data_IF_371641689992
#
_entry.id   IF_371641689992
#
_cell.length_a   1.000
_cell.length_b   1.000
_cell.length_c   1.000
_cell.angle_alpha   90.00
_cell.angle_beta   90.00
_cell.angle_gamma   90.00
#
_symmetry.space_group_name_H-M   'P 1'
#
loop_
_entity.id
_entity.type
_entity.pdbx_description
1 polymer ?
#
# COMPACT_ATOMS: atom_id res chain seq x y z
N UNK A 1 3.92 -9.46 -18.96
CA UNK A 1 3.14 -9.87 -18.39
C UNK A 1 3.62 -11.37 -17.66
N UNK A 2 3.53 -12.40 -18.34
CA UNK A 2 4.11 -13.16 -18.08
C UNK A 2 5.88 -13.60 -17.23
N UNK A 3 6.35 -12.07 -17.62
CA UNK A 3 7.80 -11.98 -17.60
C UNK A 3 7.97 -11.65 -15.94
N UNK A 4 7.00 -10.60 -15.66
CA UNK A 4 6.57 -10.39 -14.61
C UNK A 4 6.36 -11.50 -13.34
N UNK A 5 5.04 -11.74 -13.92
CA UNK A 5 4.49 -13.17 -13.15
C UNK A 5 5.77 -14.76 -12.33
N UNK A 6 7.00 -14.55 -13.59
CA UNK A 6 7.74 -15.32 -13.37
C UNK A 6 9.02 -14.61 -12.61
N UNK A 7 8.73 -13.41 -12.54
CA UNK A 7 10.22 -12.49 -11.68
C UNK A 7 9.72 -12.56 -10.45
N UNK A 8 8.32 -12.53 -10.02
CA UNK A 8 7.70 -12.76 -8.79
C UNK A 8 7.78 -13.58 -8.00
N UNK A 9 7.40 -14.62 -8.99
CA UNK A 9 7.53 -16.01 -8.44
C UNK A 9 9.30 -17.03 -8.48
N UNK A 10 10.01 -16.28 -9.16
CA UNK A 10 11.33 -16.24 -8.45
C UNK A 10 11.63 -15.61 -7.17
N UNK A 11 11.32 -14.71 -7.10
CA UNK A 11 11.60 -13.92 -6.10
C UNK A 11 11.06 -14.35 -4.62
N UNK A 12 9.75 -15.14 -4.61
CA UNK A 12 8.97 -15.37 -3.29
C UNK A 12 10.38 -17.05 -3.53
N UNK A 13 10.77 -17.99 -4.19
CA UNK A 13 11.47 -18.56 -4.31
C UNK A 13 12.84 -18.20 -3.22
N UNK A 14 13.29 -17.37 -4.09
CA UNK A 14 14.82 -16.70 -3.39
C UNK A 14 14.50 -16.22 -2.08
N UNK A 15 13.62 -15.66 -2.12
CA UNK A 15 13.31 -15.10 -0.46
C UNK A 15 12.66 -16.24 0.62
N UNK A 16 11.84 -16.78 0.00
CA UNK A 16 12.45 -18.50 0.71
C UNK A 16 13.57 -19.20 1.42
N UNK A 17 14.17 -19.30 0.51
CA UNK A 17 16.03 -19.83 0.90
C UNK A 17 16.05 -18.51 1.58
N UNK A 18 16.28 -17.81 1.49
CA UNK A 18 16.85 -16.61 2.41
C UNK A 18 16.20 -16.51 3.75
N UNK A 19 15.04 -16.57 4.19
CA UNK A 19 14.40 -16.76 5.51
C UNK A 19 14.67 -16.59 6.99
N UNK A 20 16.67 -17.66 6.78
CA UNK A 20 16.87 -17.94 7.95
C UNK A 20 17.54 -16.58 8.41
N UNK A 21 17.56 -15.87 7.50
CA UNK A 21 18.86 -14.73 8.07
C UNK A 21 17.88 -13.23 8.43
N UNK A 22 18.11 -12.89 9.44
CA UNK A 22 17.36 -11.27 9.66
C UNK A 22 17.96 -10.13 8.87
N UNK A 23 17.66 -9.58 7.77
CA UNK A 23 18.20 -8.50 7.45
C UNK A 23 17.69 -7.13 7.42
N UNK A 24 17.57 -6.75 8.53
CA UNK A 24 17.23 -5.81 9.32
C UNK A 24 17.81 -4.70 8.53
N UNK A 25 19.34 -4.65 8.15
CA UNK A 25 19.86 -4.05 7.24
C UNK A 25 19.26 -3.23 6.02
N UNK A 26 18.25 -4.14 5.02
CA UNK A 26 17.40 -4.09 4.12
C UNK A 26 16.26 -3.73 4.49
N UNK A 27 15.76 -3.57 5.50
CA UNK A 27 14.30 -2.91 5.74
C UNK A 27 15.07 -1.41 6.39
N UNK A 28 16.37 -1.36 7.02
CA UNK A 28 16.67 0.12 7.36
C UNK A 28 16.90 0.88 5.90
N UNK A 29 17.56 -0.09 4.64
CA UNK A 29 18.10 0.83 4.10
C UNK A 29 16.83 1.48 3.08
N UNK A 30 15.60 0.25 2.87
CA UNK A 30 14.62 0.58 2.34
C UNK A 30 13.68 1.66 2.86
N UNK A 31 13.86 1.93 4.51
CA UNK A 31 13.07 3.10 5.01
C UNK A 31 13.68 4.38 4.80
N UNK A 32 15.22 4.17 4.68
CA UNK A 32 15.91 5.63 4.17
C UNK A 32 15.95 6.00 2.94
N UNK A 33 15.79 5.08 2.06
CA UNK A 33 15.50 5.30 0.81
C UNK A 33 14.12 5.85 0.41
N UNK A 34 12.87 5.70 1.01
CA UNK A 34 11.78 5.91 1.04
C UNK A 34 11.84 7.23 1.32
N UNK A 35 12.45 7.75 2.61
CA UNK A 35 12.86 9.07 2.80
C UNK A 35 13.05 9.98 1.79
N UNK A 36 14.29 9.42 1.36
CA UNK A 36 15.24 9.91 0.65
C UNK A 36 14.12 10.64 -0.64
N UNK A 37 13.43 9.45 -1.36
CA UNK A 37 12.56 9.61 -2.34
C UNK A 37 11.45 10.55 -2.22
N UNK A 38 11.18 10.71 -0.66
CA UNK A 38 9.93 11.30 -0.37
C UNK A 38 10.46 13.09 -0.40
N UNK A 39 11.63 13.40 0.49
CA UNK A 39 12.06 14.16 0.78
C UNK A 39 12.71 14.89 -1.17
N UNK A 40 13.06 13.94 -2.13
CA UNK A 40 13.41 15.00 -3.19
C UNK A 40 11.68 15.01 -4.12
N UNK A 41 10.74 14.00 -3.93
CA UNK A 41 10.07 14.65 -4.32
C UNK A 41 9.38 15.83 -4.01
N UNK A 42 9.50 16.20 -2.67
CA UNK A 42 8.92 17.39 -2.13
C UNK A 42 9.54 18.44 -2.06
N UNK A 43 11.12 17.96 -3.05
CA UNK A 43 11.72 19.42 -3.61
C UNK A 43 11.12 19.78 -5.01
N UNK A 44 11.27 18.71 -5.61
CA UNK A 44 10.93 18.91 -6.69
C UNK A 44 8.95 19.64 -7.41
N UNK A 45 8.19 19.08 -6.25
CA UNK A 45 6.89 19.58 -6.52
C UNK A 45 7.21 20.94 -5.79
N UNK A 46 7.84 21.75 -5.02
CA UNK A 46 8.21 22.45 -4.19
C UNK A 46 8.84 23.74 -4.90
N UNK A 47 9.39 23.72 -6.12
CA UNK A 47 10.06 24.49 -6.42
C UNK A 47 9.23 24.42 -8.02
N UNK A 48 8.12 23.90 -8.12
CA UNK A 48 7.47 24.37 -9.40
C UNK A 48 6.23 24.76 -9.33
N UNK A 49 5.96 26.18 -9.69
CA UNK A 49 4.82 27.01 -9.09
C UNK A 49 3.95 26.52 -9.55
N UNK A 50 3.82 26.44 -10.86
CA UNK A 50 2.71 25.89 -11.66
C UNK A 50 2.15 24.38 -10.72
N UNK A 51 2.53 23.33 -10.10
CA UNK A 51 2.09 22.03 -9.78
C UNK A 51 1.64 22.89 -8.29
N UNK A 52 2.38 24.08 -7.51
CA UNK A 52 1.86 24.45 -5.87
C UNK A 52 0.47 25.07 -6.15
N UNK A 53 0.17 25.79 -7.15
CA UNK A 53 -1.08 26.43 -7.44
C UNK A 53 -2.38 25.78 -7.63
N UNK A 54 -1.96 24.32 -8.76
CA UNK A 54 -2.88 23.45 -8.39
C UNK A 54 -3.01 22.35 -7.40
N UNK A 55 -1.44 22.29 -6.59
CA UNK A 55 -1.68 21.17 -5.62
C UNK A 55 -2.70 20.96 -4.22
N UNK A 56 -3.51 22.42 -4.65
CA UNK A 56 -4.64 22.38 -3.39
C UNK A 56 -5.67 21.94 -4.42
N UNK A 57 -6.16 22.16 -5.75
CA UNK A 57 -6.91 21.59 -6.08
C UNK A 57 -6.87 20.09 -6.20
N UNK A 58 -5.26 19.57 -6.63
CA UNK A 58 -5.38 18.24 -6.85
C UNK A 58 -4.99 17.45 -5.35
N UNK A 59 -4.74 18.27 -4.13
CA UNK A 59 -5.25 17.48 -2.87
C UNK A 59 -6.18 17.57 -1.97
N UNK A 60 -7.13 18.42 -2.88
CA UNK A 60 -8.97 18.24 -1.92
C UNK A 60 -9.55 16.92 -3.11
N UNK A 61 -8.93 16.80 -4.51
CA UNK A 61 -9.72 15.86 -5.44
C UNK A 61 -9.09 14.70 -4.98
N UNK A 62 -7.48 14.74 -4.01
CA UNK A 62 -7.02 13.52 -3.74
C UNK A 62 -7.75 12.82 -2.75
N UNK A 63 -7.62 13.45 -1.50
CA UNK A 63 -8.39 13.59 -0.28
C UNK A 63 -10.17 13.14 -0.39
N UNK A 64 -10.60 13.41 -1.62
CA UNK A 64 -11.75 12.96 -2.03
C UNK A 64 -12.08 11.31 -2.68
N UNK A 65 -11.12 10.84 -3.38
CA UNK A 65 -11.06 9.86 -3.96
C UNK A 65 -10.22 9.22 -3.06
N UNK A 66 -9.34 9.27 -2.10
CA UNK A 66 -8.79 8.72 -0.99
C UNK A 66 -9.91 8.20 0.08
N UNK A 67 -10.56 9.34 0.89
CA UNK A 67 -11.59 8.67 1.65
C UNK A 67 -12.74 8.28 1.12
N UNK A 68 -12.91 7.96 -0.24
CA UNK A 68 -14.17 7.62 -0.67
C UNK A 68 -13.61 5.91 -0.80
N UNK A 69 -12.35 5.99 -1.59
CA UNK A 69 -11.64 4.21 -1.48
C UNK A 69 -11.50 3.87 -0.40
N UNK A 70 -11.20 3.94 1.08
CA UNK A 70 -10.91 3.94 2.03
C UNK A 70 -12.42 3.81 2.84
N UNK A 71 -13.09 4.29 2.46
CA UNK A 71 -14.84 3.57 2.85
C UNK A 71 -14.97 2.16 1.90
N UNK A 72 -15.17 2.98 0.91
CA UNK A 72 -15.45 1.79 -0.15
C UNK A 72 -14.82 0.50 0.11
N UNK A 73 -13.47 0.77 0.89
CA UNK A 73 -12.66 -0.92 1.16
C UNK A 73 -13.42 -1.33 2.44
N UNK A 74 -13.41 -0.10 3.44
CA UNK A 74 -13.84 -0.74 4.59
C UNK A 74 -15.36 -1.46 4.39
N UNK A 75 -16.56 -0.84 3.56
CA UNK A 75 -17.76 -1.56 3.42
C UNK A 75 -17.79 -2.76 2.82
N UNK A 76 -17.07 -2.78 1.92
CA UNK A 76 -16.52 -3.89 1.19
C UNK A 76 -15.94 -5.10 1.88
N UNK A 77 -15.09 -5.00 3.16
CA UNK A 77 -14.35 -6.04 3.93
C UNK A 77 -15.56 -5.71 5.15
N UNK A 78 -16.46 -5.35 5.37
CA UNK A 78 -17.30 -5.44 6.06
C UNK A 78 -18.76 -6.42 5.50
N UNK A 79 -19.04 -6.24 4.34
CA UNK A 79 -20.13 -6.96 3.25
C UNK A 79 -19.05 -8.24 3.15
N UNK A 80 -18.25 -8.74 3.10
CA UNK A 80 -17.78 -9.50 2.84
C UNK A 80 -17.64 -10.24 4.11
N UNK A 81 -16.90 -9.91 5.08
CA UNK A 81 -17.18 -10.28 6.64
C UNK A 81 -18.65 -11.13 6.74
N UNK A 82 -19.72 -9.87 6.53
CA UNK A 82 -21.15 -10.39 6.60
C UNK A 82 -21.72 -11.78 6.08
N UNK A 83 -20.77 -11.78 4.84
CA UNK A 83 -21.26 -12.73 3.49
C UNK A 83 -20.60 -14.35 4.45
N UNK A 84 -19.31 -13.89 4.49
CA UNK A 84 -18.46 -14.90 5.17
C UNK A 84 -19.01 -16.02 6.76
N UNK A 85 -19.42 -14.91 7.27
CA UNK A 85 -20.17 -15.34 8.45
C UNK A 85 -20.92 -16.84 8.53
N UNK A 86 -20.81 -17.72 8.67
CA UNK A 86 -21.83 -18.95 8.93
C UNK A 86 -22.33 -18.40 10.42
N UNK A 87 -23.35 -18.31 10.43
CA UNK A 87 -24.65 -18.14 11.46
C UNK A 87 -23.84 -18.94 12.63
N UNK A 88 -23.57 -18.42 13.50
CA UNK A 88 -22.83 -19.20 15.38
C UNK A 88 -24.77 -18.92 16.02
N UNK A 89 -25.58 -18.95 15.35
CA UNK A 89 -27.08 -19.34 16.30
C UNK A 89 -27.07 -20.81 16.82
N UNK A 90 -26.38 -21.79 16.83
CA UNK A 90 -26.64 -22.89 17.19
C UNK A 90 -25.84 -24.00 17.82
N UNK A 91 -25.61 -24.13 19.44
CA UNK A 91 -24.87 -24.60 19.85
C UNK A 91 -23.83 -24.44 20.89
N UNK A 92 -24.19 -23.51 21.43
CA UNK A 92 -23.96 -23.53 23.29
C UNK A 92 -25.30 -24.30 23.99
N UNK A 93 -24.55 -25.97 24.00
CA UNK A 93 -25.12 -26.46 24.82
C UNK A 93 -24.72 -26.78 26.31
#
# INVERSE_FOLDING_TARGET
MFTVLGCMLAGMVVGFIFRKKHFKIIQSVLFVLIWLLLFLLGAEIGSNPAVIRQTGKLGFDALLIGTAGTLGSILGADLLWKWIKPDKSTHEK
#
